data_IF_693520268784
#
_entry.id   IF_693520268784
#
_cell.length_a   1.000
_cell.length_b   1.000
_cell.length_c   1.000
_cell.angle_alpha   90.00
_cell.angle_beta   90.00
_cell.angle_gamma   90.00
#
_symmetry.space_group_name_H-M   'P 1'
#
loop_
_entity.id
_entity.type
_entity.pdbx_description
1 polymer ?
#
# COMPACT_ATOMS: atom_id res chain seq x y z
N UNK A 1 25.09 5.57 10.75
CA UNK A 1 24.34 4.28 10.99
C UNK A 1 23.34 4.48 10.71
N UNK A 2 22.41 4.44 9.35
CA UNK A 2 21.78 4.70 8.76
C UNK A 2 20.39 3.62 9.40
N UNK A 3 19.79 4.87 9.68
CA UNK A 3 18.07 4.89 10.35
C UNK A 3 17.23 5.45 9.28
N UNK A 4 16.57 4.33 8.40
CA UNK A 4 15.95 5.26 7.78
C UNK A 4 15.95 3.69 6.88
N UNK A 5 16.17 2.53 6.65
CA UNK A 5 15.37 1.75 5.73
C UNK A 5 13.62 2.06 5.48
N UNK A 6 13.19 3.06 4.62
CA UNK A 6 11.67 3.14 4.65
C UNK A 6 11.05 1.75 3.92
N UNK A 7 10.38 1.20 4.35
CA UNK A 7 9.44 0.39 4.05
C UNK A 7 9.23 0.55 2.79
N UNK A 8 9.38 -0.55 2.01
CA UNK A 8 9.10 -0.31 0.47
C UNK A 8 7.36 -0.06 0.58
N UNK A 9 7.20 0.00 -0.74
CA UNK A 9 5.71 -0.33 -0.73
C UNK A 9 5.10 -1.39 -0.67
N UNK A 10 6.03 -2.59 -1.28
CA UNK A 10 5.42 -3.91 -1.31
C UNK A 10 5.45 -4.48 0.19
N UNK A 11 6.21 -3.66 1.19
CA UNK A 11 6.33 -4.13 2.93
C UNK A 11 5.33 -3.29 3.24
N UNK A 12 5.21 -2.53 2.80
CA UNK A 12 3.98 -1.64 3.15
C UNK A 12 2.62 -2.28 3.15
N UNK A 13 2.24 -2.72 1.96
CA UNK A 13 1.16 -3.27 1.47
C UNK A 13 1.19 -4.94 2.28
N UNK A 14 2.32 -5.14 2.18
CA UNK A 14 2.12 -6.93 3.45
C UNK A 14 1.53 -6.36 4.22
N UNK A 15 2.19 -5.29 5.35
CA UNK A 15 1.39 -5.06 6.65
C UNK A 15 0.07 -4.56 6.55
N UNK A 16 -0.28 -4.02 6.07
CA UNK A 16 -1.83 -3.56 5.80
C UNK A 16 -2.13 -5.11 5.10
N UNK A 17 -1.80 -6.03 4.67
CA UNK A 17 -2.73 -7.39 4.19
C UNK A 17 -2.69 -7.92 5.91
N UNK A 18 -1.69 -7.88 6.17
CA UNK A 18 -1.30 -8.67 7.30
C UNK A 18 -2.20 -8.29 8.37
N UNK A 19 -2.37 -6.84 8.81
CA UNK A 19 -3.31 -6.20 9.94
C UNK A 19 -4.84 -6.99 9.73
N UNK A 20 -5.12 -6.14 8.41
CA UNK A 20 -6.54 -6.75 7.55
C UNK A 20 -6.56 -8.37 8.22
N UNK A 21 -5.91 -9.30 8.08
CA UNK A 21 -6.62 -10.68 7.96
C UNK A 21 -7.00 -10.82 9.92
N UNK A 22 -6.40 -10.37 10.82
CA UNK A 22 -7.06 -10.09 12.06
C UNK A 22 -8.41 -9.84 12.31
N UNK A 23 -8.90 -9.12 11.00
CA UNK A 23 -10.39 -8.49 11.11
C UNK A 23 -11.10 -9.03 9.77
N UNK A 24 -10.47 -9.99 9.09
CA UNK A 24 -11.35 -10.60 8.30
C UNK A 24 -11.91 -11.84 8.29
N UNK A 25 -13.32 -12.32 7.87
CA UNK A 25 -13.39 -13.71 8.16
C UNK A 25 -13.85 -14.48 6.78
N UNK A 26 -13.97 -13.61 5.56
CA UNK A 26 -13.71 -14.44 4.47
C UNK A 26 -12.77 -15.42 4.02
N UNK A 27 -13.21 -16.62 3.78
CA UNK A 27 -12.22 -17.58 3.59
C UNK A 27 -11.50 -17.38 2.04
N UNK A 28 -12.41 -16.32 1.41
CA UNK A 28 -11.44 -16.38 -0.33
C UNK A 28 -10.85 -15.36 0.22
N UNK A 29 -11.00 -14.47 0.88
CA UNK A 29 -9.71 -13.25 0.52
C UNK A 29 -8.75 -13.29 1.64
N UNK A 30 -8.85 -14.41 2.85
CA UNK A 30 -7.88 -14.96 3.28
C UNK A 30 -7.17 -15.83 2.50
N UNK A 31 -7.26 -16.23 1.27
CA UNK A 31 -6.93 -17.39 0.64
C UNK A 31 -6.08 -16.59 -0.38
N UNK A 32 -6.56 -15.24 -1.24
CA UNK A 32 -5.96 -14.26 -1.57
C UNK A 32 -4.67 -13.94 -1.12
N UNK A 33 -5.22 -13.55 0.46
CA UNK A 33 -4.05 -11.94 1.21
C UNK A 33 -3.02 -13.67 1.28
N UNK A 34 -2.73 -14.88 1.34
CA UNK A 34 -2.11 -15.45 1.88
C UNK A 34 -1.41 -15.78 0.14
N UNK A 35 -1.80 -16.07 -1.56
CA UNK A 35 -1.23 -16.02 -2.31
C UNK A 35 -0.36 -15.01 -2.58
N UNK A 36 -0.91 -13.73 -2.23
CA UNK A 36 -0.15 -12.44 -2.29
C UNK A 36 1.12 -12.12 -1.36
N UNK A 37 1.04 -12.15 -0.40
CA UNK A 37 2.15 -12.04 0.54
C UNK A 37 3.21 -13.64 0.60
N UNK A 38 2.93 -14.61 -0.16
CA UNK A 38 3.81 -15.59 -0.61
C UNK A 38 4.72 -15.30 -2.02
N UNK A 39 3.78 -14.18 -2.87
CA UNK A 39 4.68 -13.45 -4.34
C UNK A 39 4.06 -14.73 -5.27
N UNK A 40 2.81 -15.47 -5.13
CA UNK A 40 2.46 -16.55 -6.10
C UNK A 40 1.33 -15.57 -7.33
N UNK A 41 0.50 -14.80 -6.67
CA UNK A 41 -0.68 -13.56 -7.12
C UNK A 41 -0.48 -12.41 -6.63
N UNK A 42 0.37 -11.17 -6.87
CA UNK A 42 -0.02 -9.93 -7.08
C UNK A 42 -0.36 -8.96 -8.14
N UNK A 43 -1.63 -9.64 -8.84
CA UNK A 43 -1.63 -9.18 -10.39
C UNK A 43 -2.74 -8.00 -9.37
N UNK A 44 -2.88 -7.16 -10.31
CA UNK A 44 -4.25 -5.99 -10.19
C UNK A 44 -5.51 -6.30 -10.05
N UNK A 45 -5.72 -7.67 -10.83
CA UNK A 45 -7.16 -8.51 -11.25
C UNK A 45 -7.39 -9.17 -9.98
N UNK A 46 -6.28 -9.90 -9.55
CA UNK A 46 -6.82 -10.56 -8.02
C UNK A 46 -7.28 -9.69 -7.19
N UNK A 47 -6.39 -8.98 -7.14
CA UNK A 47 -6.72 -7.81 -5.66
C UNK A 47 -7.90 -6.91 -5.46
N UNK A 48 -8.60 -6.81 -7.00
CA UNK A 48 -9.86 -5.95 -7.21
C UNK A 48 -10.62 -7.24 -6.38
N UNK A 49 -10.41 -8.23 -6.96
CA UNK A 49 -11.53 -9.81 -7.17
C UNK A 49 -11.71 -9.74 -5.13
N UNK A 50 -10.19 -9.32 -4.79
CA UNK A 50 -10.06 -9.42 -3.23
C UNK A 50 -11.00 -8.43 -2.64
N UNK A 51 -10.80 -7.17 -3.52
CA UNK A 51 -11.47 -5.84 -2.49
C UNK A 51 -13.18 -6.50 -2.54
N UNK A 52 -13.35 -7.06 -3.36
CA UNK A 52 -15.57 -7.35 -3.93
C UNK A 52 -15.39 -8.53 -2.57
N UNK A 53 -14.79 -9.10 -2.42
CA UNK A 53 -15.07 -10.34 -1.26
C UNK A 53 -14.90 -10.13 -0.07
N UNK A 54 -14.05 -9.12 -0.08
CA UNK A 54 -13.55 -8.38 2.26
C UNK A 54 -14.97 -8.47 2.61
N UNK A 55 -14.90 -8.83 3.48
CA UNK A 55 -16.31 -8.17 4.30
C UNK A 55 -15.64 -7.13 5.25
N UNK A 56 -14.99 -7.02 5.73
CA UNK A 56 -14.47 -5.90 6.74
C UNK A 56 -13.61 -4.72 5.84
N UNK A 57 -13.77 -3.50 6.40
CA UNK A 57 -13.11 -2.26 5.55
C UNK A 57 -11.65 -2.42 5.20
N UNK A 58 -11.27 -2.45 6.51
CA UNK A 58 -9.42 -2.66 6.30
C UNK A 58 -9.80 -3.60 4.95
N UNK A 59 -10.13 -5.07 5.30
CA UNK A 59 -9.68 -5.70 4.17
C UNK A 59 -9.82 -5.48 2.83
N UNK A 60 -10.77 -4.24 2.43
CA UNK A 60 -11.05 -3.93 0.84
C UNK A 60 -9.86 -3.24 0.64
N UNK A 61 -9.87 -1.82 1.88
CA UNK A 61 -8.50 -0.96 1.68
C UNK A 61 -7.10 -1.73 1.25
N UNK A 62 -6.92 -2.75 2.18
CA UNK A 62 -5.84 -3.48 1.82
C UNK A 62 -5.30 -4.23 0.53
N UNK A 63 -6.75 -4.35 -0.34
CA UNK A 63 -6.67 -5.25 -1.28
C UNK A 63 -6.60 -4.07 -2.24
N UNK A 64 -7.39 -2.90 -2.04
CA UNK A 64 -6.66 -1.73 -3.29
C UNK A 64 -5.67 -1.19 -3.33
N UNK A 65 -4.82 -1.25 -1.69
CA UNK A 65 -3.70 -0.85 -1.99
C UNK A 65 -2.49 -1.65 -2.42
N UNK A 66 -2.77 -3.04 -2.45
CA UNK A 66 -2.34 -4.20 -3.43
C UNK A 66 -2.51 -3.68 -4.82
N UNK A 67 -3.80 -3.55 -5.16
CA UNK A 67 -4.05 -3.34 -6.63
C UNK A 67 -3.68 -2.21 -7.05
N UNK A 68 -3.27 -0.87 -6.48
CA UNK A 68 -2.83 0.12 -7.01
C UNK A 68 -0.97 0.58 -6.75
N UNK A 69 -0.43 -0.84 -6.05
CA UNK A 69 0.95 -1.76 -6.05
C UNK A 69 1.14 -2.15 -7.36
N UNK A 70 0.34 -2.71 -8.01
CA UNK A 70 0.98 -3.68 -9.14
C UNK A 70 0.63 -2.42 -10.05
N UNK A 71 -0.18 -1.81 -10.10
CA UNK A 71 -0.30 -0.30 -11.53
C UNK A 71 0.55 0.30 -11.22
N UNK A 72 1.25 0.59 -10.04
CA UNK A 72 2.56 1.54 -10.03
C UNK A 72 3.80 0.67 -10.52
N UNK A 73 3.98 -0.57 -10.18
CA UNK A 73 5.03 -1.27 -11.16
C UNK A 73 4.55 -1.39 -12.17
N UNK A 74 3.82 -1.79 -12.95
CA UNK A 74 3.43 -1.33 -14.22
C UNK A 74 3.79 -0.01 -14.93
N UNK A 75 3.47 0.67 -14.34
CA UNK A 75 4.09 2.10 -14.70
C UNK A 75 5.34 2.63 -14.50
N UNK A 76 5.72 1.92 -13.70
CA UNK A 76 7.40 2.54 -13.44
C UNK A 76 8.47 1.67 -14.30
N UNK A 77 7.67 0.25 -15.01
CA UNK A 77 8.28 -0.38 -15.80
C UNK A 77 7.75 0.15 -17.04
N UNK A 78 6.93 0.78 -17.44
CA UNK A 78 6.76 1.61 -18.85
C UNK A 78 7.34 2.97 -18.68
N UNK A 79 7.59 3.33 -17.48
CA UNK A 79 8.50 4.68 -17.89
C UNK A 79 9.96 4.59 -17.17
N UNK A 80 10.45 3.35 -16.75
CA UNK A 80 11.58 2.37 -17.12
C UNK A 80 11.63 2.59 -18.88
N UNK A 81 11.17 2.13 -19.34
CA UNK A 81 10.67 1.91 -21.25
C UNK A 81 10.70 3.18 -21.83
N UNK A 82 9.78 4.11 -21.56
CA UNK A 82 10.05 5.51 -21.66
C UNK A 82 11.17 6.06 -21.67
N UNK A 83 12.14 6.15 -20.60
CA UNK A 83 12.82 6.79 -20.05
C UNK A 83 14.16 6.19 -21.21
N UNK A 84 14.35 5.02 -21.11
CA UNK A 84 15.13 4.37 -22.01
C UNK A 84 14.96 4.54 -23.57
N UNK A 85 13.79 5.10 -23.60
CA UNK A 85 12.77 6.04 -25.18
C UNK A 85 13.46 7.46 -25.28
N UNK A 86 13.35 7.65 -24.00
CA UNK A 86 13.39 9.43 -23.33
C UNK A 86 14.33 9.93 -22.37
N UNK A 87 15.79 10.00 -23.09
CA UNK A 87 16.84 10.92 -22.82
C UNK A 87 16.35 12.43 -23.89
N UNK A 88 14.91 12.37 -23.30
CA UNK A 88 14.54 13.48 -24.43
C UNK A 88 13.14 14.37 -23.72
N UNK A 89 12.62 14.21 -22.56
CA UNK A 89 11.19 14.89 -22.20
C UNK A 89 11.23 14.17 -20.19
N UNK A 90 11.80 16.02 -19.84
CA UNK A 90 11.60 15.83 -18.62
C UNK A 90 9.98 16.17 -18.03
N UNK A 91 8.97 15.41 -18.64
CA UNK A 91 7.73 15.79 -17.80
C UNK A 91 6.78 14.48 -17.08
N UNK A 92 7.34 13.58 -17.32
CA UNK A 92 7.23 12.04 -16.47
C UNK A 92 7.44 11.87 -15.27
N UNK A 93 8.50 12.58 -14.36
CA UNK A 93 9.05 12.45 -13.49
C UNK A 93 7.18 12.90 -11.91
N UNK A 94 7.28 14.32 -12.72
CA UNK A 94 6.30 14.92 -11.97
C UNK A 94 4.80 13.60 -11.33
N UNK A 95 4.39 13.31 -12.53
CA UNK A 95 3.27 12.12 -12.82
C UNK A 95 3.26 10.97 -11.72
N UNK A 96 4.63 10.68 -11.66
CA UNK A 96 5.32 8.74 -11.09
C UNK A 96 5.04 9.50 -9.82
N UNK A 97 5.70 10.98 -9.00
CA UNK A 97 5.47 11.50 -7.83
C UNK A 97 4.34 11.49 -7.50
N UNK A 98 3.17 12.40 -8.48
CA UNK A 98 1.86 12.16 -7.55
C UNK A 98 1.29 11.09 -7.37
N UNK A 99 1.59 10.18 -8.30
CA UNK A 99 0.99 8.89 -7.78
C UNK A 99 1.21 8.33 -6.95
N UNK A 100 2.92 8.04 -6.67
CA UNK A 100 3.34 7.46 -5.64
C UNK A 100 2.95 8.32 -3.74
N UNK A 101 2.39 9.59 -4.12
CA UNK A 101 1.91 10.28 -3.35
C UNK A 101 0.95 9.53 -2.97
N UNK A 102 -0.62 9.59 -3.69
CA UNK A 102 -1.76 8.60 -3.58
C UNK A 102 -1.70 7.54 -2.94
N UNK A 103 -0.62 6.94 -3.47
CA UNK A 103 -0.69 5.43 -2.80
C UNK A 103 -0.05 5.49 -1.51
N UNK A 104 0.66 6.25 -1.09
CA UNK A 104 1.20 6.57 0.55
C UNK A 104 -0.16 6.73 1.27
N UNK A 105 -1.24 7.86 0.79
CA UNK A 105 -2.19 8.42 1.38
C UNK A 105 -3.23 7.16 1.65
N UNK A 106 -3.43 6.48 0.42
CA UNK A 106 -4.49 5.35 0.89
C UNK A 106 -3.55 3.63 1.77
N UNK A 107 -2.32 4.05 1.74
CA UNK A 107 -1.62 2.72 2.57
C UNK A 107 -1.92 3.52 4.25
N UNK A 108 -1.95 4.95 4.09
CA UNK A 108 -1.78 5.66 5.59
C UNK A 108 -3.11 5.55 5.93
N UNK A 109 -4.27 5.49 5.01
CA UNK A 109 -5.46 5.44 5.48
C UNK A 109 -5.87 4.08 5.62
N UNK A 110 -5.22 3.18 5.10
CA UNK A 110 -5.81 1.38 5.53
C UNK A 110 -5.01 1.44 6.82
N UNK A 111 -3.84 2.05 7.26
CA UNK A 111 -3.36 1.57 8.44
C UNK A 111 -4.16 2.29 9.73
N UNK A 112 -4.69 3.70 9.06
CA UNK A 112 -5.30 4.29 10.27
C UNK A 112 -6.55 3.95 11.02
N UNK A 113 -7.17 3.06 9.88
CA UNK A 113 -8.66 2.32 9.96
C UNK A 113 -8.24 1.24 10.50
N UNK A 114 -7.28 -0.06 10.36
CA UNK A 114 -6.69 -0.70 10.69
C UNK A 114 -6.76 -0.25 12.71
N UNK A 115 -6.10 0.83 13.21
CA UNK A 115 -6.16 1.09 14.14
C UNK A 115 -7.20 1.70 14.84
N UNK A 116 -8.03 1.92 13.92
CA UNK A 116 -9.23 2.78 14.42
C UNK A 116 -10.56 1.57 15.36
N UNK A 117 -10.35 0.57 14.94
CA UNK A 117 -11.19 -0.36 15.55
C UNK A 117 -10.91 -1.10 16.80
N UNK A 118 -10.88 -0.20 17.72
CA UNK A 118 -10.31 -0.31 19.06
C UNK A 118 -9.44 -0.82 19.86
N UNK A 119 -8.77 0.30 20.58
CA UNK A 119 -8.48 -0.22 22.14
C UNK A 119 -8.15 1.04 22.97
N UNK A 120 -8.64 1.94 23.95
CA UNK A 120 -8.33 2.25 25.07
C UNK A 120 -6.50 2.01 25.01
N UNK A 121 -6.02 2.79 25.05
CA UNK A 121 -4.13 2.95 25.73
C UNK A 121 -3.28 2.55 24.52
N UNK A 122 -2.58 3.46 24.47
CA UNK A 122 -1.33 3.18 23.26
C UNK A 122 -1.48 3.64 22.33
N UNK A 123 -0.13 4.90 22.15
CA UNK A 123 1.00 5.01 22.69
C UNK A 123 0.82 6.48 21.67
N UNK A 124 1.53 7.52 22.40
CA UNK A 124 1.43 8.79 21.83
C UNK A 124 2.46 8.96 20.66
N UNK A 125 3.30 7.57 20.78
CA UNK A 125 4.84 7.61 19.77
C UNK A 125 4.31 7.30 18.14
N UNK A 126 2.83 7.08 18.04
CA UNK A 126 2.23 7.04 16.43
C UNK A 126 1.72 8.33 15.93
N UNK A 127 1.70 9.09 17.51
CA UNK A 127 0.99 10.42 16.64
C UNK A 127 2.05 11.24 16.65
N UNK A 128 3.04 11.27 17.49
CA UNK A 128 4.27 12.10 17.36
C UNK A 128 5.53 11.77 15.92
N UNK A 129 5.23 10.68 15.80
CA UNK A 129 5.77 10.00 14.15
C UNK A 129 5.18 10.52 13.47
N UNK A 130 3.87 10.66 12.91
CA UNK A 130 3.02 11.72 12.37
C UNK A 130 3.39 12.97 12.27
N UNK A 131 3.40 13.60 13.65
CA UNK A 131 3.39 15.04 13.48
C UNK A 131 4.74 15.65 13.21
N UNK A 132 5.71 14.77 13.48
CA UNK A 132 7.23 15.15 13.29
C UNK A 132 7.78 15.02 11.62
N UNK A 133 7.18 13.89 10.81
CA UNK A 133 7.19 13.79 9.43
C UNK A 133 6.69 14.60 8.24
N UNK A 134 5.47 15.56 9.11
CA UNK A 134 4.64 16.77 8.41
C UNK A 134 5.54 17.95 8.68
N UNK A 135 6.27 18.03 9.49
CA UNK A 135 6.86 19.53 9.81
C UNK A 135 8.49 19.50 8.91
N UNK A 136 8.47 18.34 8.73
CA UNK A 136 10.35 18.29 8.01
C UNK A 136 10.02 18.32 7.00
N UNK A 137 8.30 18.15 6.34
CA UNK A 137 8.37 18.62 4.61
C UNK A 137 7.84 20.51 4.75
#
# INVERSE_FOLDING_TARGET
>A
MSVGDDLTIAQSVAFAILHAQDHETSSDWIGWAKSWLNGDDRSASAAAAAAEIATAAAARHAANAARMFDLAQALQTEAAMLSAEGRNAGWTLDTVENRNTECLVEVAEAIRLADGGGLQGGSSRSAELLAQVVRDH
#
